data_IF_329927388896
#
_entry.id   IF_329927388896
#
_cell.length_a   1.000
_cell.length_b   1.000
_cell.length_c   1.000
_cell.angle_alpha   90.00
_cell.angle_beta   90.00
_cell.angle_gamma   90.00
#
_symmetry.space_group_name_H-M   'P 1'
#
loop_
_entity.id
_entity.type
_entity.pdbx_description
1 polymer ?
#
# COMPACT_ATOMS: atom_id res chain seq x y z
N UNK A 1 22.66 24.03 -46.86
CA UNK A 1 22.72 24.12 -45.57
C UNK A 1 21.57 23.65 -45.01
N UNK A 2 20.53 23.51 -44.95
CA UNK A 2 19.60 23.46 -44.04
C UNK A 2 19.44 21.85 -43.27
N UNK A 3 20.08 20.78 -43.94
CA UNK A 3 19.77 19.27 -43.17
C UNK A 3 20.20 19.35 -41.58
N UNK A 4 21.61 19.75 -41.83
CA UNK A 4 22.70 20.07 -40.40
C UNK A 4 21.53 20.35 -39.04
N UNK A 5 20.83 21.65 -39.48
CA UNK A 5 20.56 22.51 -38.50
C UNK A 5 18.69 21.74 -37.96
N UNK A 6 17.93 21.21 -39.00
CA UNK A 6 17.02 20.01 -39.27
C UNK A 6 17.50 18.79 -37.41
N UNK A 7 18.69 18.37 -38.13
CA UNK A 7 18.95 17.25 -37.15
C UNK A 7 19.21 17.44 -35.84
N UNK A 8 20.42 18.60 -35.80
CA UNK A 8 20.24 19.37 -34.31
C UNK A 8 19.23 19.57 -33.76
N UNK A 9 18.61 20.04 -34.22
CA UNK A 9 16.70 20.46 -33.49
C UNK A 9 16.41 19.44 -33.31
N UNK A 10 15.85 18.34 -33.82
CA UNK A 10 15.14 16.95 -34.02
C UNK A 10 16.05 16.34 -32.83
N UNK A 11 17.57 16.24 -32.61
CA UNK A 11 18.08 15.57 -31.59
C UNK A 11 18.09 16.33 -30.48
N UNK A 12 17.70 17.49 -30.23
CA UNK A 12 17.40 18.65 -28.54
C UNK A 12 16.18 18.09 -28.69
N UNK A 13 15.28 18.27 -29.42
CA UNK A 13 13.88 18.12 -28.99
C UNK A 13 13.20 16.72 -28.16
N UNK A 14 14.40 15.93 -28.92
CA UNK A 14 14.48 13.84 -28.47
C UNK A 14 15.04 14.18 -26.96
N UNK A 15 16.10 14.88 -26.64
CA UNK A 15 17.22 14.98 -25.58
C UNK A 15 15.62 15.79 -24.10
N UNK A 16 15.42 16.91 -24.94
CA UNK A 16 14.37 17.63 -23.97
C UNK A 16 13.24 17.18 -23.33
N UNK A 17 12.56 16.27 -24.09
CA UNK A 17 10.96 15.02 -23.66
C UNK A 17 11.86 14.07 -23.05
N UNK A 18 12.98 13.68 -23.13
CA UNK A 18 13.69 12.39 -22.27
C UNK A 18 13.74 12.66 -21.03
N UNK A 19 14.58 13.89 -20.73
CA UNK A 19 14.99 14.26 -19.35
C UNK A 19 13.06 14.41 -18.75
N UNK A 20 12.74 15.10 -19.36
CA UNK A 20 11.50 15.40 -18.87
C UNK A 20 10.85 14.16 -18.24
N UNK A 21 10.97 12.68 -18.84
CA UNK A 21 10.41 11.79 -18.55
C UNK A 21 11.05 10.70 -16.93
N UNK A 22 12.10 11.54 -16.67
CA UNK A 22 12.93 11.39 -15.79
C UNK A 22 12.50 11.56 -14.80
N UNK A 23 11.89 12.99 -14.71
CA UNK A 23 11.63 13.87 -13.41
C UNK A 23 10.15 13.93 -13.04
N UNK A 24 9.45 13.54 -13.67
CA UNK A 24 7.89 12.76 -13.26
C UNK A 24 8.11 11.51 -12.79
N UNK A 25 8.90 10.56 -13.50
CA UNK A 25 9.08 9.73 -12.16
C UNK A 25 9.26 9.24 -10.92
N UNK A 26 9.37 10.69 -10.46
CA UNK A 26 9.12 10.34 -8.66
C UNK A 26 7.96 10.68 -8.37
N UNK A 27 7.28 9.41 -8.65
CA UNK A 27 6.05 9.02 -8.25
C UNK A 27 6.15 9.02 -6.33
N UNK A 28 5.40 9.92 -5.97
CA UNK A 28 5.70 9.50 -4.43
C UNK A 28 5.40 7.97 -4.28
N UNK A 29 6.51 7.59 -4.01
CA UNK A 29 6.50 6.35 -2.62
C UNK A 29 5.73 6.90 -2.10
N UNK A 30 4.27 6.77 -1.68
CA UNK A 30 3.94 7.23 -0.61
C UNK A 30 3.98 6.03 -0.05
N UNK A 31 5.13 6.47 1.38
CA UNK A 31 5.50 5.79 2.49
C UNK A 31 4.35 4.84 3.07
N UNK A 32 4.04 4.01 2.06
CA UNK A 32 3.41 3.24 2.94
C UNK A 32 3.04 3.10 4.16
N UNK A 33 2.22 3.57 5.07
CA UNK A 33 2.36 3.76 6.46
C UNK A 33 2.37 2.36 7.00
N UNK A 34 3.71 2.50 7.66
CA UNK A 34 4.18 1.10 8.44
C UNK A 34 3.11 0.52 9.17
N UNK A 35 2.81 -0.56 8.82
CA UNK A 35 1.32 -1.44 9.46
C UNK A 35 1.51 -1.36 11.07
N UNK A 36 0.82 -0.69 11.49
CA UNK A 36 0.64 -0.57 12.87
C UNK A 36 0.45 -2.40 13.32
N UNK A 37 1.15 -2.34 14.83
CA UNK A 37 0.73 -3.78 15.35
C UNK A 37 -0.39 -3.90 15.39
N UNK A 38 -1.88 -3.64 15.82
CA UNK A 38 -2.78 -3.71 15.67
C UNK A 38 -3.33 -4.32 14.14
N UNK A 39 -2.72 -3.67 13.15
CA UNK A 39 -3.12 -4.34 11.67
C UNK A 39 -2.68 -5.35 11.47
N UNK A 40 -1.30 -5.62 12.03
CA UNK A 40 -0.82 -7.05 11.85
C UNK A 40 -1.26 -7.87 12.09
N UNK A 41 -1.58 -7.53 13.76
CA UNK A 41 -2.79 -8.73 14.66
C UNK A 41 -3.81 -9.45 13.66
N UNK A 42 -4.48 -7.88 13.25
CA UNK A 42 -5.46 -8.47 12.18
C UNK A 42 -5.58 -9.11 11.59
N UNK A 43 -5.00 -8.70 10.42
CA UNK A 43 -4.27 -9.98 9.20
C UNK A 43 -4.03 -11.19 9.41
N UNK A 44 -3.28 -11.73 10.69
CA UNK A 44 -2.49 -12.84 11.18
C UNK A 44 -4.15 -13.50 11.84
N UNK A 45 -4.75 -12.50 12.57
CA UNK A 45 -5.97 -13.63 12.93
C UNK A 45 -6.86 -13.78 11.95
N UNK A 46 -6.96 -12.77 11.25
CA UNK A 46 -7.97 -13.17 9.90
C UNK A 46 -7.14 -14.09 8.96
N UNK A 47 -6.17 -14.60 8.69
CA UNK A 47 -5.53 -15.63 8.27
C UNK A 47 -5.83 -16.68 8.70
N UNK A 48 -5.93 -16.92 10.16
CA UNK A 48 -6.19 -18.08 10.96
C UNK A 48 -7.79 -18.10 10.70
N UNK A 49 -8.57 -17.62 10.12
CA UNK A 49 -10.13 -17.57 9.87
C UNK A 49 -10.68 -17.26 11.43
N UNK A 50 -10.00 -16.12 12.16
CA UNK A 50 -10.64 -15.80 13.32
C UNK A 50 -11.53 -14.88 13.29
N UNK A 51 -12.82 -14.16 13.40
CA UNK A 51 -13.33 -13.25 13.82
C UNK A 51 -13.34 -12.67 14.97
N UNK A 52 -13.52 -10.90 14.31
CA UNK A 52 -13.32 -10.30 15.28
C UNK A 52 -14.85 -10.21 15.97
N UNK A 53 -14.80 -9.99 17.56
CA UNK A 53 -16.35 -10.09 18.41
C UNK A 53 -16.07 -9.24 19.64
N UNK A 54 -16.87 -8.15 19.46
CA UNK A 54 -17.32 -7.15 20.99
C UNK A 54 -17.94 -7.77 21.85
N UNK A 55 -17.95 -8.39 22.64
CA UNK A 55 -18.45 -9.00 24.23
C UNK A 55 -18.23 -8.15 25.04
N UNK A 56 -19.36 -7.10 25.98
CA UNK A 56 -18.90 -6.58 27.58
C UNK A 56 -17.55 -5.91 26.91
N UNK A 57 -17.54 -4.86 25.85
CA UNK A 57 -16.32 -4.18 26.14
C UNK A 57 -15.10 -4.55 25.77
N UNK A 58 -15.23 -5.82 25.81
CA UNK A 58 -13.80 -6.36 24.90
C UNK A 58 -13.82 -6.99 23.90
N UNK A 59 -12.42 -7.14 22.89
CA UNK A 59 -12.47 -7.52 21.80
C UNK A 59 -11.94 -8.79 22.02
N UNK A 60 -12.62 -9.46 21.28
CA UNK A 60 -12.33 -11.23 21.41
C UNK A 60 -11.96 -11.75 20.06
N UNK A 61 -11.03 -12.45 19.78
CA UNK A 61 -10.62 -13.16 18.48
C UNK A 61 -11.21 -14.61 18.55
N UNK A 62 -12.44 -15.49 18.18
CA UNK A 62 -12.86 -16.50 18.02
C UNK A 62 -13.21 -17.01 16.67
N UNK A 63 -13.28 -17.83 16.07
CA UNK A 63 -13.87 -18.59 15.10
C UNK A 63 -15.25 -18.18 14.93
N UNK A 64 -16.44 -18.51 16.28
CA UNK A 64 -17.57 -18.74 15.77
C UNK A 64 -17.99 -17.48 17.43
N UNK A 65 -19.04 -17.30 17.63
CA UNK A 65 -19.35 -16.71 18.39
C UNK A 65 -19.52 -17.22 19.74
N UNK A 66 -20.02 -18.84 19.81
CA UNK A 66 -20.21 -19.73 21.38
C UNK A 66 -18.75 -19.61 21.68
N UNK A 67 -17.18 -19.71 21.29
CA UNK A 67 -15.98 -19.71 21.55
C UNK A 67 -15.72 -18.11 21.93
N UNK A 68 -16.04 -16.98 21.22
CA UNK A 68 -16.22 -15.82 21.85
C UNK A 68 -16.63 -15.63 23.34
N UNK A 69 -17.89 -16.25 23.40
CA UNK A 69 -18.47 -15.46 24.54
C UNK A 69 -17.84 -16.39 25.87
N UNK A 70 -17.40 -17.96 25.45
CA UNK A 70 -16.27 -18.84 26.50
C UNK A 70 -15.53 -18.48 26.51
N UNK A 71 -14.55 -17.13 25.68
CA UNK A 71 -13.08 -16.83 25.88
C UNK A 71 -13.39 -15.71 26.78
N UNK A 72 -14.75 -14.49 26.48
CA UNK A 72 -14.92 -13.32 27.15
C UNK A 72 -15.25 -13.33 28.57
N UNK A 73 -15.93 -15.04 29.00
CA UNK A 73 -16.21 -15.06 30.35
C UNK A 73 -14.73 -15.61 30.98
N UNK A 74 -13.78 -16.22 30.45
CA UNK A 74 -12.45 -16.41 31.10
C UNK A 74 -11.66 -15.35 31.39
#
# INVERSE_FOLDING_TARGET
MNNIAREIALTLAILSTSTQQRALVRRELNETPKPTEEQIQEKLNTAKGLKKFCINGKTVWARDEKNAIRKAKR
#
